data_IF_446272304433
#
_entry.id   IF_446272304433
#
_cell.length_a   1.000
_cell.length_b   1.000
_cell.length_c   1.000
_cell.angle_alpha   90.00
_cell.angle_beta   90.00
_cell.angle_gamma   90.00
#
_symmetry.space_group_name_H-M   'P 1'
#
loop_
_entity.id
_entity.type
_entity.pdbx_description
1 polymer ?
#
# COMPACT_ATOMS: atom_id res chain seq x y z
N UNK A 1 -6.96 -20.90 -5.07
CA UNK A 1 -6.84 -20.16 -3.68
C UNK A 1 -8.25 -19.77 -3.99
N UNK A 2 -9.17 -19.47 -3.40
CA UNK A 2 -10.32 -19.12 -3.38
C UNK A 2 -10.61 -17.48 -3.48
N UNK A 3 -11.80 -17.34 -4.10
CA UNK A 3 -11.94 -15.92 -4.69
C UNK A 3 -11.85 -14.88 -3.53
N UNK A 4 -12.58 -15.43 -2.32
CA UNK A 4 -12.66 -14.78 -1.03
C UNK A 4 -11.29 -14.31 -0.50
N UNK A 5 -10.81 -15.20 -0.40
CA UNK A 5 -8.81 -15.52 -0.22
C UNK A 5 -7.94 -14.25 -1.17
N UNK A 6 -8.25 -14.38 -1.93
CA UNK A 6 -7.86 -13.17 -3.11
C UNK A 6 -8.42 -11.55 -2.82
N UNK A 7 -9.65 -11.65 -2.58
CA UNK A 7 -10.12 -10.44 -2.03
C UNK A 7 -9.56 -9.46 -1.18
N UNK A 8 -9.87 -10.69 -0.09
CA UNK A 8 -9.37 -9.86 1.47
C UNK A 8 -7.67 -9.76 1.08
N UNK A 9 -6.93 -10.40 0.29
CA UNK A 9 -5.50 -10.03 0.28
C UNK A 9 -5.46 -8.70 -0.69
N UNK A 10 -6.18 -8.46 -1.90
CA UNK A 10 -6.17 -7.30 -2.26
C UNK A 10 -6.72 -5.78 -1.90
N UNK A 11 -7.76 -6.28 -1.01
CA UNK A 11 -8.69 -5.05 0.41
C UNK A 11 -7.11 -5.00 1.09
N UNK A 12 -6.54 -5.93 1.78
CA UNK A 12 -5.62 -5.55 2.69
C UNK A 12 -4.14 -4.48 1.96
N UNK A 13 -4.12 -5.37 1.06
CA UNK A 13 -2.88 -4.02 0.19
C UNK A 13 -3.21 -2.90 -0.41
N UNK A 14 -4.47 -2.94 -0.80
CA UNK A 14 -5.11 -1.53 -0.81
C UNK A 14 -5.20 -0.47 0.21
N UNK A 15 -5.35 -1.13 1.22
CA UNK A 15 -5.46 -0.43 2.73
C UNK A 15 -4.35 0.06 2.83
N UNK A 16 -3.12 -0.48 3.22
CA UNK A 16 -2.10 -0.51 2.82
C UNK A 16 -1.73 0.95 2.32
N UNK A 17 -2.14 0.69 1.09
CA UNK A 17 -1.14 1.35 -0.10
C UNK A 17 -1.91 2.69 0.39
N UNK A 18 -3.55 2.63 0.30
CA UNK A 18 -4.04 4.30 0.39
C UNK A 18 -3.75 4.84 1.53
N UNK A 19 -3.66 4.25 2.83
CA UNK A 19 -2.88 4.89 3.96
C UNK A 19 -1.71 5.82 3.91
N UNK A 20 -0.78 4.64 3.23
CA UNK A 20 0.86 5.21 2.73
C UNK A 20 0.54 6.56 1.79
N UNK A 21 -0.71 6.04 0.51
CA UNK A 21 -0.47 7.31 -0.21
C UNK A 21 -0.82 8.64 0.53
N UNK A 22 -1.92 8.56 1.38
CA UNK A 22 -2.47 9.44 1.76
C UNK A 22 -1.33 10.31 3.07
N UNK A 23 -0.94 9.70 4.12
CA UNK A 23 0.29 10.10 4.88
C UNK A 23 1.12 10.81 3.74
N UNK A 24 1.64 9.99 2.64
CA UNK A 24 2.70 11.06 1.81
C UNK A 24 1.87 12.30 1.35
N UNK A 25 0.66 12.60 1.16
CA UNK A 25 0.05 13.65 0.36
C UNK A 25 0.24 14.03 1.26
N UNK A 26 0.16 14.46 2.73
CA UNK A 26 -0.32 15.24 4.17
C UNK A 26 1.23 15.74 4.01
N UNK A 27 2.22 14.88 3.81
CA UNK A 27 3.67 14.82 4.71
C UNK A 27 4.40 16.06 2.73
N UNK A 28 3.42 16.44 1.71
CA UNK A 28 4.17 16.65 1.07
C UNK A 28 3.15 18.44 0.26
N UNK A 29 3.94 19.32 0.34
CA UNK A 29 2.57 20.61 0.52
C UNK A 29 2.86 20.48 -1.05
N UNK A 30 3.87 20.43 -2.24
CA UNK A 30 3.98 21.15 -3.16
C UNK A 30 3.84 19.47 -4.51
N UNK A 31 2.56 18.84 -4.79
CA UNK A 31 2.74 17.62 -5.63
C UNK A 31 2.22 18.30 -6.84
N UNK A 32 2.97 17.89 -7.66
CA UNK A 32 2.78 17.92 -9.16
C UNK A 32 2.45 16.56 -9.84
N UNK A 33 2.53 16.75 -11.07
CA UNK A 33 1.69 14.99 -11.75
C UNK A 33 2.77 14.28 -11.41
N UNK A 34 4.26 14.65 -11.81
CA UNK A 34 5.55 12.99 -11.60
C UNK A 34 5.28 12.90 -10.23
N UNK A 35 5.38 13.82 -9.42
CA UNK A 35 5.28 13.63 -7.35
C UNK A 35 4.46 12.42 -7.40
N UNK A 36 3.01 12.42 -8.01
CA UNK A 36 1.87 11.98 -7.22
C UNK A 36 2.36 10.42 -7.99
N UNK A 37 2.66 10.16 -8.96
CA UNK A 37 2.93 8.98 -9.94
C UNK A 37 4.08 8.11 -8.96
N UNK A 38 4.44 9.13 -8.52
CA UNK A 38 6.15 8.36 -7.86
C UNK A 38 5.99 8.01 -6.50
N UNK A 39 4.86 9.14 -5.72
CA UNK A 39 4.47 8.53 -4.36
C UNK A 39 3.48 7.64 -4.43
N UNK A 40 2.38 7.70 -5.22
CA UNK A 40 1.55 6.26 -5.51
C UNK A 40 2.76 4.92 -5.75
N UNK A 41 3.76 5.23 -6.18
CA UNK A 41 4.44 3.82 -6.52
C UNK A 41 5.45 3.73 -5.37
N UNK A 42 5.88 4.38 -4.85
CA UNK A 42 6.76 4.36 -3.42
C UNK A 42 5.74 3.63 -2.27
N UNK A 43 4.57 4.30 -1.93
CA UNK A 43 3.39 3.66 -1.60
C UNK A 43 2.80 2.19 -2.14
N UNK A 44 3.11 1.84 -3.08
CA UNK A 44 2.73 0.55 -3.10
C UNK A 44 3.91 -0.60 -3.03
N UNK A 45 5.15 0.19 -3.30
CA UNK A 45 5.98 -0.95 -2.75
C UNK A 45 6.01 -1.27 -1.26
N UNK A 46 5.67 0.13 -0.33
CA UNK A 46 5.68 -0.04 0.91
C UNK A 46 4.52 -0.83 1.30
N UNK A 47 3.27 -0.73 0.83
CA UNK A 47 2.20 -1.55 0.57
C UNK A 47 2.27 -3.65 0.69
N UNK A 48 2.97 -3.67 -0.12
CA UNK A 48 3.57 -5.06 -0.65
C UNK A 48 4.52 -5.37 0.90
N UNK A 49 5.39 -4.79 1.18
CA UNK A 49 6.71 -4.74 2.02
C UNK A 49 5.64 -4.78 3.55
N UNK A 50 4.46 -3.85 3.77
CA UNK A 50 3.53 -3.66 5.31
C UNK A 50 3.00 -5.39 4.96
N UNK A 51 2.28 -6.28 3.98
CA UNK A 51 1.71 -6.98 3.90
C UNK A 51 2.56 -8.06 4.17
N UNK A 52 3.98 -8.22 3.51
CA UNK A 52 4.50 -9.37 3.65
C UNK A 52 5.22 -9.33 5.28
N UNK A 53 5.05 -8.33 5.57
CA UNK A 53 6.08 -8.06 7.43
C UNK A 53 4.66 -8.38 7.66
N UNK A 54 3.49 -8.21 8.06
CA UNK A 54 2.39 -8.92 8.36
C UNK A 54 1.96 -10.52 8.51
N UNK A 55 2.58 -11.25 7.23
CA UNK A 55 2.13 -12.35 6.60
C UNK A 55 3.58 -13.53 7.89
N UNK A 56 4.47 -12.82 7.79
CA UNK A 56 5.19 -13.51 8.49
C UNK A 56 5.48 -13.59 10.03
N UNK A 57 4.83 -12.26 10.44
CA UNK A 57 4.34 -12.42 12.10
C UNK A 57 3.40 -12.81 11.96
N UNK A 58 2.44 -13.35 11.20
CA UNK A 58 1.02 -14.04 11.67
C UNK A 58 1.48 -15.63 11.19
N UNK A 59 2.68 -15.74 10.63
CA UNK A 59 2.99 -17.10 10.61
C UNK A 59 2.60 -17.81 9.42
N UNK A 60 2.08 -16.96 8.54
CA UNK A 60 1.55 -17.45 6.85
C UNK A 60 2.82 -17.17 5.83
#
# INVERSE_FOLDING_TARGET
MDRRTTLLAAAEFLAWWAALALLWLVLITAVDTLELVVGAGVAAVAALAAVAARRVVAGR
#
